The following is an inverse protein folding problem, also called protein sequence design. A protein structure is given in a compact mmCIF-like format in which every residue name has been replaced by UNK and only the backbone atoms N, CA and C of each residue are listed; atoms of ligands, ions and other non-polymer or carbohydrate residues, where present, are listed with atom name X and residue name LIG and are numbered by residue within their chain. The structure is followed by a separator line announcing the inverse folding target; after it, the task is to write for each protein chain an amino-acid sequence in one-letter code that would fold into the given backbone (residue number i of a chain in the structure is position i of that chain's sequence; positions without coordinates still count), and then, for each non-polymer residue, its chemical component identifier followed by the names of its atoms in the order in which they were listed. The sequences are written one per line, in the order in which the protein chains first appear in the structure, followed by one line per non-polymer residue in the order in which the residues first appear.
data_IF_441883141455
#
_entry.id   IF_441883141455
#
_cell.length_a   1.000
_cell.length_b   1.000
_cell.length_c   1.000
_cell.angle_alpha   90.00
_cell.angle_beta   90.00
_cell.angle_gamma   90.00
#
_symmetry.space_group_name_H-M   'P 1'
#
loop_
_entity.id
_entity.type
_entity.pdbx_description
1 polymer ?
#
# COMPACT_ATOMS: atom_id res chain seq x y z
N UNK A 1 5.35 -9.20 2.65
CA UNK A 1 5.83 -8.25 2.44
C UNK A 1 6.15 -7.16 2.99
N UNK A 2 6.34 -5.98 3.34
CA UNK A 2 5.98 -4.97 4.47
C UNK A 2 6.06 -3.58 3.77
N UNK A 3 5.24 -3.23 3.74
CA UNK A 3 5.03 -1.18 3.28
C UNK A 3 4.84 -0.55 4.71
N UNK A 4 5.93 0.55 4.01
CA UNK A 4 6.32 1.66 5.51
C UNK A 4 5.18 2.91 5.25
N UNK A 5 4.20 3.00 4.11
CA UNK A 5 3.31 3.99 4.08
C UNK A 5 2.18 3.79 2.93
N UNK A 6 1.44 4.57 3.03
CA UNK A 6 0.24 4.51 2.18
C UNK A 6 0.77 4.78 0.84
N UNK A 7 2.20 5.61 0.57
CA UNK A 7 2.62 5.81 -0.49
C UNK A 7 3.17 4.71 -1.53
N UNK A 8 4.42 3.66 -0.20
CA UNK A 8 4.66 2.54 -0.47
C UNK A 8 3.28 1.48 -1.02
N UNK A 9 2.14 1.17 -0.63
CA UNK A 9 1.51 0.54 -0.91
C UNK A 9 0.42 1.15 -2.42
N UNK A 10 0.54 2.16 -2.70
CA UNK A 10 0.14 2.74 -3.96
C UNK A 10 0.66 2.33 -5.04
N UNK A 11 2.47 2.33 -4.95
CA UNK A 11 3.61 2.01 -5.48
C UNK A 11 3.26 0.98 -6.12
N UNK A 12 3.14 -0.13 -5.04
CA UNK A 12 2.63 -1.17 -5.10
C UNK A 12 1.88 -1.60 -5.96
N UNK A 13 0.45 -1.86 -5.67
CA UNK A 13 -0.63 -1.32 -6.44
C UNK A 13 -0.17 -0.93 -7.91
N UNK A 14 -0.18 0.16 -8.38
CA UNK A 14 1.02 0.58 -9.72
C UNK A 14 1.29 -0.42 -10.48
N UNK A 15 2.37 -0.84 -9.91
CA UNK A 15 3.58 -2.19 -10.23
C UNK A 15 2.74 -3.44 -10.69
N UNK A 16 1.95 -3.86 -9.54
CA UNK A 16 1.31 -4.69 -10.15
C UNK A 16 0.52 -4.47 -11.22
N UNK A 17 -0.28 -3.55 -11.21
CA UNK A 17 -1.59 -3.34 -12.58
C UNK A 17 -1.23 -3.75 -14.27
N UNK A 18 0.86 -3.94 -14.39
CA UNK A 18 0.70 -4.19 -16.13
C UNK A 18 0.78 -5.61 -15.80
N UNK A 19 0.86 -6.48 -14.49
CA UNK A 19 0.14 -8.04 -15.23
C UNK A 19 -1.31 -8.12 -15.09
N UNK A 20 -2.00 -7.22 -14.61
CA UNK A 20 -3.35 -7.50 -15.11
C UNK A 20 -3.91 -7.94 -16.47
N UNK A 21 -5.29 -8.98 -16.59
CA UNK A 21 -5.42 -9.18 -17.60
C UNK A 21 -7.18 -8.80 -17.60
N UNK A 22 -8.22 -8.39 -18.59
CA UNK A 22 -9.54 -8.89 -18.28
C UNK A 22 -9.99 -9.91 -17.44
N UNK A 23 -11.05 -10.44 -16.67
CA UNK A 23 -11.29 -11.48 -15.78
C UNK A 23 -10.27 -11.57 -14.95
N UNK A 24 -9.99 -11.01 -14.84
CA UNK A 24 -9.02 -10.46 -13.23
C UNK A 24 -9.39 -10.39 -12.16
N UNK A 25 -9.81 -11.13 -10.53
CA UNK A 25 -9.93 -10.88 -9.51
C UNK A 25 -9.17 -10.71 -8.84
N UNK A 26 -8.96 -9.19 -7.62
CA UNK A 26 -8.45 -9.21 -6.80
C UNK A 26 -9.07 -9.50 -5.24
N UNK A 27 -8.98 -10.21 -4.40
CA UNK A 27 -9.51 -10.23 -3.54
C UNK A 27 -8.69 -9.37 -2.05
N UNK A 28 -9.33 -8.29 -1.22
CA UNK A 28 -8.42 -7.37 -0.68
C UNK A 28 -8.92 -7.71 0.75
N UNK A 29 -8.54 -8.34 1.55
CA UNK A 29 -9.14 -8.34 3.06
C UNK A 29 -8.05 -8.36 3.92
N UNK A 30 -8.59 -8.23 5.25
CA UNK A 30 -7.85 -7.47 6.69
C UNK A 30 -8.31 -6.18 7.25
N UNK A 31 -7.41 -5.50 8.13
CA UNK A 31 -8.45 -5.21 9.15
C UNK A 31 -8.83 -3.63 8.47
N UNK A 32 -9.60 -2.86 9.64
CA UNK A 32 -10.52 -1.72 9.10
C UNK A 32 -9.29 -0.87 9.07
N UNK A 33 -8.87 0.54 8.07
CA UNK A 33 -7.69 1.10 8.06
C UNK A 33 -6.94 0.55 7.44
N UNK A 34 -6.20 -0.99 7.22
CA UNK A 34 -5.54 -1.52 7.01
C UNK A 34 -4.64 -0.89 5.10
N UNK A 35 -5.59 0.00 4.91
CA UNK A 35 -5.41 0.45 3.45
C UNK A 35 -5.50 -0.19 2.40
N UNK A 36 -6.62 -1.43 2.01
CA UNK A 36 -7.71 -1.34 1.07
C UNK A 36 -7.61 -0.68 0.00
N UNK A 37 -8.00 0.41 -0.02
CA UNK A 37 -9.11 1.63 -1.03
C UNK A 37 -7.82 2.26 -1.46
N UNK A 38 -6.43 2.47 -0.14
CA UNK A 38 -5.00 2.75 -0.76
C UNK A 38 -4.49 2.12 -2.22
N UNK A 39 -4.73 0.81 -2.02
CA UNK A 39 -4.64 -0.16 -3.02
C UNK A 39 -5.21 -0.06 -4.20
N UNK A 40 -6.44 -0.06 -3.70
CA UNK A 40 -7.64 0.07 -4.87
C UNK A 40 -6.69 1.84 -6.00
N UNK A 41 -6.61 2.50 -5.15
CA UNK A 41 -6.30 4.09 -5.82
C UNK A 41 -5.32 3.86 -6.33
N UNK A 42 -3.64 2.94 -6.14
CA UNK A 42 -2.80 2.97 -6.65
C UNK A 42 -2.93 1.94 -7.97
N UNK A 43 -3.82 0.90 -7.60
CA UNK A 43 -4.24 0.20 -9.10
C UNK A 43 -5.15 0.67 -9.85
N UNK A 44 -5.91 1.90 -9.80
CA UNK A 44 -6.23 2.47 -10.76
C UNK A 44 -5.79 4.00 -11.48
N UNK A 45 -4.95 4.67 -10.80
CA UNK A 45 -3.31 4.90 -11.31
C UNK A 45 -2.85 4.01 -12.23
N UNK A 46 -2.57 2.37 -12.13
CA UNK A 46 -1.20 2.05 -12.83
C UNK A 46 -2.37 1.36 -14.07
N UNK A 47 -3.49 1.45 -14.15
CA UNK A 47 -4.42 1.22 -14.96
C UNK A 47 -4.65 2.13 -16.06
N UNK A 48 -4.71 3.40 -15.27
CA UNK A 48 -4.20 5.00 -16.24
C UNK A 48 -5.87 5.73 -15.90
N UNK A 49 -6.56 5.14 -15.02
CA UNK A 49 -8.03 5.59 -14.48
C UNK A 49 -7.54 7.11 -13.85
N UNK A 50 -7.96 7.98 -15.05
CA UNK A 50 -7.35 9.14 -13.95
C UNK A 50 -8.95 9.78 -13.32
N UNK A 51 -10.14 9.10 -12.79
CA UNK A 51 -10.79 9.69 -12.23
C UNK A 51 -11.08 9.25 -10.94
N UNK A 52 -11.42 10.25 -9.56
CA UNK A 52 -11.05 9.79 -8.38
C UNK A 52 -11.49 8.51 -7.81
N UNK A 53 -10.78 7.37 -7.79
CA UNK A 53 -11.63 6.54 -6.69
C UNK A 53 -11.25 6.48 -5.69
N UNK A 54 -12.55 6.32 -4.71
CA UNK A 54 -12.99 6.25 -3.44
C UNK A 54 -13.57 5.34 -2.69
N UNK A 55 -13.34 4.61 -1.64
CA UNK A 55 -14.30 3.45 -1.29
C UNK A 55 -15.47 3.67 -1.34
N UNK A 56 -16.49 2.43 -1.98
CA UNK A 56 -17.71 2.20 -2.61
C UNK A 56 -18.39 1.81 -1.10
N UNK A 57 -18.26 1.73 0.06
CA UNK A 57 -18.68 1.22 1.30
C UNK A 57 -20.12 1.85 1.39
N UNK A 58 -20.84 2.74 0.42
CA UNK A 58 -21.99 3.17 0.82
C UNK A 58 -22.67 2.48 -0.40
N UNK A 59 -22.28 2.76 -1.50
CA UNK A 59 -22.39 2.05 -2.80
C UNK A 59 -22.28 0.84 -3.71
N UNK A 60 -22.01 0.16 -2.49
CA UNK A 60 -21.56 -1.63 -2.46
C UNK A 60 -20.46 -1.22 -3.80
N UNK A 61 -20.86 -1.04 -4.81
CA UNK A 61 -19.75 -0.73 -6.15
C UNK A 61 -19.65 0.21 -6.90
N UNK A 62 -18.60 0.33 -7.43
CA UNK A 62 -17.99 1.81 -8.68
C UNK A 62 -17.79 1.00 -9.83
N UNK A 63 -17.84 1.66 -10.99
CA UNK A 63 -17.25 0.81 -12.13
C UNK A 63 -16.33 2.39 -12.33
N UNK A 64 -15.29 1.50 -13.05
CA UNK A 64 -14.23 3.55 -13.68
C UNK A 64 -13.76 2.49 -14.90
N UNK A 65 -14.33 3.14 -16.22
CA UNK A 65 -14.19 2.79 -17.69
C UNK A 65 -13.13 3.43 -17.93
N UNK A 66 -12.47 4.58 -17.78
CA UNK A 66 -11.25 5.79 -18.04
C UNK A 66 -9.42 4.94 -18.37
N UNK A 67 -9.99 3.77 -18.13
CA UNK A 67 -8.34 2.97 -18.32
C UNK A 67 -7.79 2.42 -19.37
N UNK A 68 -6.53 1.79 -19.00
CA UNK A 68 -6.11 0.60 -20.14
C UNK A 68 -7.11 -0.69 -19.79
N UNK A 69 -7.74 -0.94 -18.87
CA UNK A 69 -8.60 -2.11 -18.93
C UNK A 69 -9.65 -1.72 -17.78
N UNK A 70 -11.27 -1.30 -17.58
CA UNK A 70 -12.17 -1.27 -16.74
C UNK A 70 -11.86 -1.60 -16.04
N UNK A 71 -12.38 -0.67 -14.15
CA UNK A 71 -12.16 -1.27 -13.18
C UNK A 71 -13.71 -1.30 -12.40
N UNK A 72 -13.98 -3.01 -12.03
CA UNK A 72 -14.95 -2.85 -10.94
C UNK A 72 -14.52 -2.55 -9.74
N UNK A 73 -14.84 -1.89 -8.73
CA UNK A 73 -14.63 -1.70 -7.28
C UNK A 73 -15.71 -1.46 -6.22
N UNK A 74 -15.59 -2.82 -5.24
CA UNK A 74 -16.24 -3.49 -4.47
C UNK A 74 -16.17 -3.14 -3.28
N UNK A 75 -17.07 -3.13 -2.34
CA UNK A 75 -16.58 -3.41 -0.85
C UNK A 75 -17.70 -3.99 -0.66
N UNK A 76 -18.01 -5.40 0.02
CA UNK A 76 -18.51 -6.43 0.60
C UNK A 76 -18.64 -5.86 2.40
N UNK A 77 -17.97 -5.04 3.04
CA UNK A 77 -18.04 -4.62 4.35
C UNK A 77 -19.32 -4.79 5.24
N UNK A 78 -20.67 -4.06 4.64
CA UNK A 78 -21.36 -3.73 5.28
C UNK A 78 -22.43 -4.58 4.75
N UNK A 79 -21.99 -6.15 4.10
CA UNK A 79 -23.20 -6.92 3.52
C UNK A 79 -23.06 -7.99 4.98
N UNK A 80 -24.34 -8.64 5.59
CA UNK A 80 -24.30 -9.31 6.79
C UNK A 80 -23.87 -10.75 6.21
N UNK A 81 -23.82 -10.85 5.19
CA UNK A 81 -24.75 -12.40 4.79
C UNK A 81 -24.10 -12.27 3.32
N UNK A 82 -23.62 -13.89 2.86
CA UNK A 82 -23.31 -13.97 1.63
C UNK A 82 -24.09 -14.00 0.36
N UNK A 83 -25.66 -13.81 1.08
CA UNK A 83 -26.59 -14.48 0.10
C UNK A 83 -27.32 -13.16 -0.36
N UNK A 84 -26.86 -11.77 0.75
CA UNK A 84 -26.90 -10.52 0.01
C UNK A 84 -26.27 -9.98 -1.18
N UNK A 85 -24.87 -10.60 -0.95
CA UNK A 85 -24.00 -10.48 -2.61
C UNK A 85 -24.27 -11.29 -3.43
N UNK A 86 -25.01 -12.16 -3.87
CA UNK A 86 -25.49 -13.38 -4.35
C UNK A 86 -26.73 -12.43 -5.47
N UNK A 87 -27.52 -11.85 -4.28
CA UNK A 87 -28.69 -10.97 -4.33
C UNK A 87 -28.40 -9.75 -5.14
N UNK A 88 -27.39 -9.58 -5.31
CA UNK A 88 -27.02 -8.04 -5.90
C UNK A 88 -26.23 -8.23 -7.27
N UNK A 89 -26.83 -9.35 -7.72
CA UNK A 89 -26.10 -10.13 -8.94
C UNK A 89 -24.42 -10.26 -9.32
N UNK A 90 -24.31 -10.98 -8.08
CA UNK A 90 -22.68 -11.18 -7.64
C UNK A 90 -22.09 -11.68 -9.25
N UNK A 91 -22.84 -12.79 -10.38
CA UNK A 91 -22.38 -13.09 -11.65
C UNK A 91 -22.68 -11.95 -12.53
N UNK A 92 -22.84 -10.92 -12.31
CA UNK A 92 -22.92 -9.47 -13.10
C UNK A 92 -22.20 -8.81 -13.15
N UNK A 93 -21.47 -8.69 -11.91
CA UNK A 93 -19.62 -7.85 -11.93
C UNK A 93 -18.47 -9.10 -12.17
N UNK A 94 -18.87 -10.00 -12.31
CA UNK A 94 -17.74 -10.96 -12.49
C UNK A 94 -17.45 -10.84 -14.44
N UNK A 95 -17.45 -9.88 -14.83
CA UNK A 95 -16.92 -9.56 -16.16
C UNK A 95 -15.91 -9.55 -16.66
N UNK A 96 -15.55 -10.56 -17.78
CA UNK A 96 -14.61 -11.07 -17.73
C UNK A 96 -13.75 -10.17 -19.05
N UNK A 97 -14.64 -8.88 -19.22
CA UNK A 97 -13.81 -7.77 -19.81
C UNK A 97 -13.32 -6.29 -18.76
N UNK A 98 -13.62 -7.17 -17.52
CA UNK A 98 -13.27 -5.97 -16.43
C UNK A 98 -11.83 -6.55 -15.55
N UNK A 99 -11.26 -5.53 -14.54
CA UNK A 99 -10.97 -5.68 -13.71
C UNK A 99 -11.68 -5.95 -12.34
N UNK A 100 -12.03 -6.73 -11.66
CA UNK A 100 -12.28 -6.59 -10.31
C UNK A 100 -11.33 -6.76 -9.38
N UNK A 101 -11.73 -5.75 -8.02
CA UNK A 101 -11.94 -5.70 -7.03
C UNK A 101 -12.14 -5.53 -6.14
N UNK A 102 -12.20 -6.65 -4.80
CA UNK A 102 -13.66 -6.70 -3.57
C UNK A 102 -12.91 -6.54 -2.84
N UNK A 103 -13.05 -5.29 -2.02
CA UNK A 103 -12.33 -5.07 -0.70
C UNK A 103 -13.31 -6.19 0.13
N UNK A 104 -12.68 -6.37 1.30
CA UNK A 104 -13.48 -7.55 2.10
C UNK A 104 -13.75 -8.49 2.00
N UNK A 105 -12.56 -9.28 0.33
CA UNK A 105 -13.83 -10.38 -0.56
C UNK A 105 -12.67 -11.37 0.82
N UNK A 106 -12.21 -11.17 1.79
CA UNK A 106 -12.39 -12.68 2.75
C UNK A 106 -13.58 -13.18 3.12
N UNK A 107 -14.29 -12.48 3.38
CA UNK A 107 -15.97 -12.65 3.83
C UNK A 107 -16.36 -13.45 2.81
N UNK A 108 -16.28 -13.06 1.50
CA UNK A 108 -17.46 -13.99 0.42
C UNK A 108 -16.03 -14.72 -0.23
N UNK A 109 -14.99 -15.22 0.06
CA UNK A 109 -14.05 -16.03 -0.57
C UNK A 109 -14.77 -17.21 -1.47
N UNK A 110 -15.75 -18.27 -0.80
CA UNK A 110 -16.11 -18.97 -1.18
C UNK A 110 -17.13 -18.56 -2.40
N UNK A 111 -17.87 -17.53 -2.89
CA UNK A 111 -18.37 -16.72 -4.02
C UNK A 111 -17.20 -16.71 -5.11
N UNK A 112 -16.05 -16.19 -4.81
CA UNK A 112 -14.88 -15.64 -5.65
C UNK A 112 -14.68 -16.92 -6.75
N UNK A 113 -14.44 -16.47 -8.25
CA UNK A 113 -13.76 -17.22 -8.94
C UNK A 113 -12.88 -18.16 -8.35
N UNK A 114 -12.18 -19.43 -9.10
CA UNK A 114 -11.42 -20.15 -8.72
C UNK A 114 -9.81 -19.60 -8.72
N UNK A 115 -10.01 -18.63 -10.01
CA UNK A 115 -8.70 -18.07 -10.52
C UNK A 115 -8.57 -16.57 -9.79
N UNK A 116 -8.41 -16.21 -8.56
CA UNK A 116 -7.56 -14.53 -9.04
C UNK A 116 -6.59 -14.66 -7.59
N UNK A 117 -6.57 -13.23 -6.97
CA UNK A 117 -5.11 -13.26 -6.13
C UNK A 117 -5.18 -12.15 -5.06
N UNK A 118 -5.69 -13.44 -3.79
CA UNK A 118 -6.12 -12.70 -2.19
C UNK A 118 -5.01 -12.04 -1.81
N UNK A 119 -5.00 -11.09 -1.30
CA UNK A 119 -4.25 -9.84 -0.60
C UNK A 119 -4.79 -9.83 0.34
N UNK A 120 -4.17 -9.76 1.59
CA UNK A 120 -4.45 -9.85 2.85
C UNK A 120 -3.60 -8.27 3.13
N UNK A 121 -3.80 -7.84 4.40
CA UNK A 121 -3.22 -6.31 4.96
C UNK A 121 -3.65 -6.32 6.09
N UNK A 122 -2.55 -6.48 7.03
CA UNK A 122 -2.60 -6.05 8.33
C UNK A 122 -2.09 -5.04 9.11
N UNK A 123 -2.26 -4.78 10.16
CA UNK A 123 -0.74 -3.78 10.54
C UNK A 123 0.50 -4.37 10.89
N UNK A 124 1.39 -3.94 10.47
CA UNK A 124 3.30 -3.61 10.87
C UNK A 124 2.84 -3.27 12.28
N UNK A 125 4.99 -3.51 12.70
CA UNK A 125 5.28 -3.35 14.09
C UNK A 125 5.10 -1.82 14.14
N UNK A 126 4.54 -0.96 13.22
CA UNK A 126 4.67 0.09 13.64
C UNK A 126 3.26 1.15 13.00
N UNK A 127 2.60 1.52 13.16
CA UNK A 127 1.17 2.26 12.67
C UNK A 127 0.86 2.72 11.39
N UNK A 128 1.80 3.11 11.03
CA UNK A 128 2.29 3.53 9.04
C UNK A 128 2.45 2.22 8.50
N UNK A 129 2.90 1.24 9.30
CA UNK A 129 3.77 0.13 8.48
C UNK A 129 2.30 -0.71 8.00
N UNK A 130 2.47 -1.59 7.36
CA UNK A 130 1.38 -2.90 6.89
C UNK A 130 2.09 -3.91 6.35
N UNK A 131 1.77 -5.24 7.00
CA UNK A 131 2.31 -6.38 5.66
C UNK A 131 1.23 -6.81 5.22
N UNK A 132 1.81 -7.33 3.80
CA UNK A 132 0.77 -7.37 2.64
C UNK A 132 1.72 -9.20 2.16
N UNK A 133 0.40 -9.36 2.55
CA UNK A 133 0.17 -10.85 1.89
C UNK A 133 -0.23 -11.24 0.74
N UNK A 134 0.06 -11.78 -0.18
CA UNK A 134 -0.17 -12.03 -1.45
C UNK A 134 -0.36 -13.62 -1.93
N UNK A 135 -1.71 -14.47 -1.45
CA UNK A 135 -1.64 -15.65 -2.08
C UNK A 135 -2.37 -16.01 -3.53
N UNK A 136 -2.18 -16.63 -4.85
CA UNK A 136 -2.63 -16.96 -5.87
C UNK A 136 -3.76 -18.16 -5.26
N UNK A 137 -4.56 -17.98 -5.88
CA UNK A 137 -5.60 -18.80 -6.33
C UNK A 137 -6.05 -19.38 -8.07
N UNK A 138 -5.60 -20.24 -7.85
CA UNK A 138 -5.65 -21.27 -9.17
C UNK A 138 -4.37 -21.05 -9.78
N UNK A 139 -4.11 -21.85 -11.28
CA UNK A 139 -3.37 -21.93 -11.65
C UNK A 139 -2.54 -21.45 -12.72
N UNK A 140 -3.69 -19.98 -13.14
CA UNK A 140 -3.13 -18.68 -13.91
C UNK A 140 -2.32 -18.01 -12.89
N UNK A 141 -2.92 -17.59 -11.65
CA UNK A 141 -2.34 -16.41 -11.08
C UNK A 141 -1.07 -17.32 -10.12
N UNK A 142 -0.76 -18.32 -9.93
CA UNK A 142 0.49 -19.42 -9.60
C UNK A 142 1.40 -18.93 -10.84
N UNK A 143 0.88 -19.18 -11.57
CA UNK A 143 2.39 -18.76 -12.86
C UNK A 143 2.82 -17.46 -12.74
N UNK A 144 1.78 -16.52 -12.66
CA UNK A 144 1.99 -15.20 -12.40
C UNK A 144 2.83 -14.28 -11.42
N UNK A 145 3.14 -15.23 -10.55
CA UNK A 145 3.29 -15.00 -8.80
C UNK A 145 4.97 -14.99 -8.86
N UNK A 146 5.21 -15.84 -10.02
CA UNK A 146 7.20 -15.50 -10.58
C UNK A 146 7.52 -13.90 -10.49
N UNK A 147 6.41 -13.63 -11.33
CA UNK A 147 6.94 -11.72 -11.82
C UNK A 147 6.55 -11.06 -10.91
N UNK A 148 5.02 -11.17 -10.39
CA UNK A 148 5.00 -10.54 -9.04
C UNK A 148 6.14 -10.55 -7.89
N UNK A 149 7.15 -11.81 -7.75
CA UNK A 149 7.94 -11.76 -6.71
C UNK A 149 9.12 -11.09 -7.19
N UNK A 150 9.68 -11.32 -8.42
CA UNK A 150 10.89 -10.35 -8.63
C UNK A 150 10.19 -8.69 -8.86
N UNK A 151 9.05 -8.51 -9.36
CA UNK A 151 8.65 -6.80 -9.18
C UNK A 151 8.39 -6.33 -7.63
N UNK A 152 8.28 -7.41 -6.37
CA UNK A 152 8.19 -6.76 -5.51
C UNK A 152 9.90 -6.85 -4.90
N UNK A 153 10.92 -7.66 -5.27
CA UNK A 153 12.21 -7.57 -5.10
C UNK A 153 12.69 -5.99 -5.46
N UNK A 154 12.21 -6.06 -6.72
CA UNK A 154 12.48 -4.78 -7.33
C UNK A 154 12.52 -3.25 -7.18
N UNK A 155 10.86 -3.30 -6.82
CA UNK A 155 10.63 -1.96 -6.01
C UNK A 155 11.32 -1.82 -4.59
N UNK A 156 11.35 -3.11 -3.66
CA UNK A 156 11.70 -2.49 -2.70
C UNK A 156 13.22 -3.19 -1.98
N UNK A 157 14.24 -2.93 -3.80
CA UNK A 157 15.58 -3.44 -3.58
C UNK A 157 16.18 -2.28 -3.22
N UNK A 158 15.73 -1.15 -3.81
CA UNK A 158 16.11 0.76 -4.14
C UNK A 158 15.83 1.22 -2.95
N UNK A 159 14.82 1.04 -2.21
CA UNK A 159 14.89 1.49 -0.72
C UNK A 159 15.61 1.12 0.09
N UNK A 160 16.39 0.40 0.42
CA UNK A 160 17.67 -0.20 0.82
C UNK A 160 18.99 0.46 0.87
N UNK A 161 19.21 0.68 -0.92
CA UNK A 161 20.67 1.32 -0.56
C UNK A 161 20.84 2.96 -0.29
N UNK A 162 19.33 3.46 -0.19
CA UNK A 162 19.03 5.14 -0.70
C UNK A 162 19.05 5.69 0.55
N UNK A 163 19.19 4.90 2.02
CA UNK A 163 19.46 4.90 3.72
C UNK A 163 21.00 4.60 3.38
N UNK A 164 21.76 4.21 2.71
CA UNK A 164 23.04 4.48 3.10
C UNK A 164 24.10 5.67 2.54
N UNK A 165 23.29 6.26 1.42
CA UNK A 165 23.28 7.32 0.62
C UNK A 165 23.45 8.56 1.56
N UNK A 166 23.70 9.03 2.49
CA UNK A 166 23.43 10.94 3.22
C UNK A 166 25.18 10.92 3.27
N UNK A 167 25.36 12.14 2.38
CA UNK A 167 26.99 13.07 2.46
C UNK A 167 26.53 13.41 3.58
N UNK A 168 27.87 12.96 4.48
CA UNK A 168 28.73 13.36 5.47
C UNK A 168 28.40 14.07 6.66
N UNK A 169 27.86 13.66 7.42
CA UNK A 169 27.99 14.19 8.60
C UNK A 169 29.48 14.53 8.92
N UNK A 170 30.10 15.28 8.57
CA UNK A 170 31.28 16.00 9.40
C UNK A 170 30.63 16.22 10.84
N UNK A 171 31.64 15.84 11.92
CA UNK A 171 31.67 16.14 13.37
C UNK A 171 32.22 17.38 13.50
N UNK A 172 31.02 18.31 15.08
CA UNK A 172 31.14 19.50 14.69
C UNK A 172 32.62 19.71 15.74
N UNK A 173 32.94 20.91 14.87
CA UNK A 173 34.34 21.57 14.89
C UNK A 173 34.45 21.86 16.39
N UNK A 174 35.62 21.68 16.99
CA UNK A 174 35.97 21.86 18.36
C UNK A 174 35.71 23.28 19.01
N UNK A 175 35.21 23.46 20.19
CA UNK A 175 34.80 24.61 20.96
C UNK A 175 36.77 25.10 20.95
N UNK A 176 36.63 26.75 20.69
CA UNK A 176 38.51 27.47 20.63
C UNK A 176 38.65 27.17 22.24
N UNK A 177 39.87 26.53 22.24
CA UNK A 177 40.53 26.89 23.75
C UNK A 177 40.38 27.91 24.58
N UNK A 178 40.12 27.64 25.72
CA UNK A 178 40.35 29.18 26.47
C UNK A 178 41.77 29.11 26.85
N UNK A 179 42.38 30.18 26.38
CA UNK A 179 43.63 30.44 26.82
C UNK A 179 44.15 30.52 27.88
N UNK A 180 44.64 30.22 28.89
CA UNK A 180 45.47 31.10 29.88
C UNK A 180 45.87 31.99 30.29
N UNK A 181 45.38 32.90 31.08
CA UNK A 181 46.17 34.14 31.25
C UNK A 181 46.06 34.32 32.96
N UNK A 182 47.85 34.72 33.53
CA UNK A 182 48.07 34.71 35.05
C UNK A 182 46.97 36.12 35.66
N UNK A 183 47.27 35.99 36.84
CA UNK A 183 46.25 36.96 37.76
C UNK A 183 46.86 38.61 37.65
N UNK A 184 46.18 39.28 38.30
CA UNK A 184 46.82 40.59 38.31
C UNK A 184 45.61 40.56 39.76
N UNK A 185 46.73 41.09 41.04
CA UNK A 185 46.45 41.59 41.90
C UNK A 185 45.46 42.91 42.12
N UNK A 186 44.84 42.58 43.26
CA UNK A 186 44.14 44.06 43.90
C UNK A 186 44.17 45.13 44.49
N UNK A 187 43.65 46.59 44.09
CA UNK A 187 43.88 47.88 45.04
C UNK A 187 43.27 48.25 45.27
N UNK A 188 42.78 49.04 46.93
CA UNK A 188 42.04 48.85 47.86
C UNK A 188 40.95 49.59 48.15
N UNK A 189 40.08 48.86 49.38
CA UNK A 189 39.29 49.64 50.01
C UNK A 189 39.41 51.43 50.23
N UNK A 190 38.02 51.71 49.50
CA UNK A 190 37.17 52.98 50.67
C UNK A 190 35.53 52.83 51.31
N UNK A 191 35.67 52.63 52.27
CA UNK A 191 34.38 53.14 54.03
C UNK A 191 33.32 53.95 53.18
N UNK A 192 32.72 53.82 52.85
CA UNK A 192 31.18 54.39 53.25
C UNK A 192 30.36 53.98 53.41
#
# INVERSE_FOLDING_TARGET
MESRSPEETRRLAVALSPLLRPGDVLSLGGDLGAGKTTFVQGLAVGLGILERVTSPSFVLLKEYLGGRYPLIHMDVYRLERMQEVVDLGYDEFLDPSHIVVVEWGDMVEPLLPKEHLSIQMSYGAADSRREIVMQPRGFQWEMRMQKVRVLIEELFSVDRDDLFSSPGDSPPASPPGTGSGHPLDPPPQEML
#
